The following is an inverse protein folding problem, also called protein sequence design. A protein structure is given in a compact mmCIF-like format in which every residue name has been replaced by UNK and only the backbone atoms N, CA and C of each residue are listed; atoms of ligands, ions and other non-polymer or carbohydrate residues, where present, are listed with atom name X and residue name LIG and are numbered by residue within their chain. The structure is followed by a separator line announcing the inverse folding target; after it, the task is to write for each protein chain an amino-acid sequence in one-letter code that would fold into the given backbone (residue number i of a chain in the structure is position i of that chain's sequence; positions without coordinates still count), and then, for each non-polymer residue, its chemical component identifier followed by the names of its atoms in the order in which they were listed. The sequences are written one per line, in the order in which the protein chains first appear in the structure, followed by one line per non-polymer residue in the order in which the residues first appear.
data_IF_295476871215
#
_entry.id   IF_295476871215
#
_cell.length_a   1.000
_cell.length_b   1.000
_cell.length_c   1.000
_cell.angle_alpha   90.00
_cell.angle_beta   90.00
_cell.angle_gamma   90.00
#
_symmetry.space_group_name_H-M   'P 1'
#
loop_
_entity.id
_entity.type
_entity.pdbx_description
1 polymer ?
#
# COMPACT_ATOMS: atom_id res chain seq x y z
N UNK A 1 1.31 -13.70 25.67
CA UNK A 1 1.97 -13.30 23.77
C UNK A 1 1.39 -13.93 22.78
N UNK A 2 1.17 -13.51 21.14
CA UNK A 2 0.75 -14.32 20.20
C UNK A 2 1.71 -14.20 19.39
N UNK A 3 1.08 -15.32 18.29
CA UNK A 3 1.86 -15.45 17.08
C UNK A 3 1.29 -15.47 16.09
N UNK A 4 1.03 -15.07 14.86
CA UNK A 4 -0.01 -15.52 13.40
C UNK A 4 0.82 -15.72 12.32
N UNK A 5 0.07 -16.55 11.56
CA UNK A 5 0.84 -16.92 10.45
C UNK A 5 -0.93 -17.02 9.22
N UNK A 6 -0.34 -17.29 8.29
CA UNK A 6 -1.58 -17.75 7.49
C UNK A 6 -0.99 -17.96 6.00
N UNK A 7 -1.16 -18.79 5.40
CA UNK A 7 -1.13 -19.62 3.94
C UNK A 7 -1.32 -18.92 2.60
N UNK A 8 -2.20 -17.48 2.53
CA UNK A 8 -2.77 -16.75 2.20
C UNK A 8 -1.81 -15.76 1.17
N UNK A 9 -0.26 -15.82 1.43
CA UNK A 9 0.89 -15.28 0.56
C UNK A 9 2.05 -15.95 1.18
N UNK A 10 2.96 -16.44 0.04
CA UNK A 10 4.53 -17.06 0.42
C UNK A 10 5.30 -16.53 1.37
N UNK A 11 4.61 -15.53 2.03
CA UNK A 11 5.55 -14.93 2.85
C UNK A 11 5.14 -15.47 4.77
N UNK A 12 4.22 -15.96 4.22
CA UNK A 12 2.70 -16.70 5.59
C UNK A 12 2.22 -15.89 6.18
N UNK A 13 1.91 -14.49 5.67
CA UNK A 13 1.09 -13.30 6.04
C UNK A 13 -0.41 -13.21 6.18
N UNK A 14 -1.40 -12.69 6.47
CA UNK A 14 -2.58 -12.54 5.80
C UNK A 14 -2.28 -11.51 4.63
N UNK A 15 -3.07 -11.86 3.32
CA UNK A 15 -3.19 -10.82 2.11
C UNK A 15 -3.12 -9.37 2.44
N UNK A 16 -4.13 -8.88 3.74
CA UNK A 16 -4.11 -7.57 3.65
C UNK A 16 -3.13 -6.46 4.06
N UNK A 17 -2.42 -7.14 5.72
CA UNK A 17 -1.08 -6.02 5.79
C UNK A 17 -0.05 -6.55 4.78
N UNK A 18 0.29 -7.89 4.46
CA UNK A 18 1.21 -8.06 3.15
C UNK A 18 0.71 -6.68 1.95
N UNK A 19 -0.20 -6.68 1.58
CA UNK A 19 -0.29 -5.88 0.66
C UNK A 19 -0.09 -4.23 0.98
N UNK A 20 -0.49 -4.10 2.07
CA UNK A 20 -0.22 -2.68 3.32
C UNK A 20 0.83 -2.15 2.53
N UNK A 21 2.03 -3.23 3.60
CA UNK A 21 3.18 -3.33 3.44
C UNK A 21 4.24 -2.88 2.30
N UNK A 22 3.47 -3.51 1.25
CA UNK A 22 4.07 -3.58 -0.18
C UNK A 22 4.18 -2.27 -0.42
N UNK A 23 2.77 -1.32 -0.68
CA UNK A 23 2.82 0.07 -0.93
C UNK A 23 3.38 0.81 -0.53
N UNK A 24 3.78 0.29 1.12
CA UNK A 24 5.00 1.54 1.59
C UNK A 24 6.17 1.05 1.14
N UNK A 25 6.31 0.02 1.10
CA UNK A 25 7.95 -0.59 0.16
C UNK A 25 8.27 0.33 -1.01
N UNK A 26 7.61 0.48 -1.69
CA UNK A 26 7.43 0.92 -3.24
C UNK A 26 6.96 2.47 -3.00
N UNK A 27 6.32 2.95 -2.25
CA UNK A 27 6.51 4.36 -2.18
C UNK A 27 7.64 5.06 -1.75
N UNK A 28 8.59 3.92 -0.54
CA UNK A 28 10.38 4.14 -0.40
C UNK A 28 11.25 4.53 -1.20
N UNK A 29 10.87 3.33 -1.61
CA UNK A 29 11.63 3.04 -3.40
C UNK A 29 11.61 3.72 -3.91
N UNK A 30 10.64 4.60 -4.23
CA UNK A 30 10.27 5.49 -5.29
C UNK A 30 10.65 7.15 -5.07
N UNK A 31 10.28 6.84 -3.90
CA UNK A 31 11.17 8.46 -3.21
C UNK A 31 12.86 8.58 -3.17
N UNK A 32 13.27 7.23 -2.96
CA UNK A 32 14.63 7.34 -2.45
C UNK A 32 15.86 6.82 -3.54
N UNK A 33 14.96 6.40 -4.80
CA UNK A 33 15.90 6.64 -5.83
C UNK A 33 14.98 7.59 -6.85
N UNK A 34 14.55 9.08 -6.05
CA UNK A 34 14.17 9.96 -7.02
C UNK A 34 13.42 9.95 -8.17
N UNK A 35 12.72 8.81 -8.51
CA UNK A 35 11.76 8.89 -9.65
C UNK A 35 10.29 9.58 -9.90
N UNK A 36 10.29 10.00 -8.05
CA UNK A 36 9.06 10.66 -7.55
C UNK A 36 9.67 12.03 -7.28
N UNK A 37 10.60 12.54 -7.59
CA UNK A 37 11.33 13.92 -6.60
C UNK A 37 9.91 14.55 -5.85
N UNK A 38 9.31 14.67 -5.88
CA UNK A 38 8.05 15.38 -5.56
C UNK A 38 7.36 14.65 -4.36
N UNK A 39 7.56 13.45 -4.00
CA UNK A 39 7.41 12.43 -2.29
C UNK A 39 7.98 12.96 -1.63
N UNK A 40 7.14 13.12 -0.06
CA UNK A 40 7.77 13.49 0.92
C UNK A 40 7.70 11.84 1.97
N UNK A 41 8.84 12.25 3.15
CA UNK A 41 8.64 10.92 3.79
C UNK A 41 7.02 10.18 4.37
N UNK A 42 5.97 11.14 5.03
CA UNK A 42 5.03 10.75 5.53
C UNK A 42 3.96 9.88 4.34
N UNK A 43 3.70 8.81 4.79
CA UNK A 43 2.68 8.29 3.84
C UNK A 43 1.68 7.11 4.39
N UNK A 44 0.88 6.76 3.88
CA UNK A 44 -0.03 5.67 4.84
C UNK A 44 -0.70 4.94 3.55
N UNK A 45 -1.15 3.76 3.94
CA UNK A 45 -1.91 2.86 3.08
C UNK A 45 -2.66 2.15 3.56
N UNK A 46 -3.86 1.89 3.34
CA UNK A 46 -4.75 0.91 3.53
C UNK A 46 -5.31 0.18 2.23
N UNK A 47 -5.60 -1.14 2.57
CA UNK A 47 -6.18 -2.00 1.58
C UNK A 47 -7.39 -2.57 2.23
N UNK A 48 -8.60 -2.58 1.59
CA UNK A 48 -9.64 -3.23 1.88
C UNK A 48 -9.77 -4.65 0.98
N UNK A 49 -9.89 -6.05 1.42
CA UNK A 49 -9.76 -7.12 0.78
C UNK A 49 -11.09 -7.74 0.91
N UNK A 50 -12.14 -8.32 -0.21
CA UNK A 50 -12.70 -8.92 -0.49
C UNK A 50 -12.84 -10.15 -0.20
N UNK A 51 -13.38 -10.97 0.75
CA UNK A 51 -13.16 -12.59 1.33
C UNK A 51 -14.26 -13.53 0.75
N UNK A 52 -14.23 -14.43 0.24
CA UNK A 52 -15.48 -15.12 0.48
C UNK A 52 -15.01 -16.45 1.43
N UNK A 53 -15.58 -16.76 2.89
CA UNK A 53 -14.99 -17.03 3.57
C UNK A 53 -13.62 -17.09 3.94
N UNK A 54 -13.07 -18.16 3.53
CA UNK A 54 -11.53 -17.57 4.46
C UNK A 54 -10.46 -17.27 3.94
N UNK A 55 -11.19 -17.59 1.85
CA UNK A 55 -10.05 -17.50 0.93
C UNK A 55 -10.31 -15.52 0.42
N UNK A 56 -9.21 -14.82 0.08
CA UNK A 56 -9.22 -13.60 -0.30
C UNK A 56 -9.37 -13.72 -1.64
N UNK A 57 -10.66 -12.94 -2.30
CA UNK A 57 -11.60 -12.78 -3.72
C UNK A 57 -10.75 -11.66 -4.66
N UNK A 58 -11.28 -10.41 -3.87
CA UNK A 58 -10.55 -9.27 -4.82
C UNK A 58 -9.82 -8.44 -3.97
N UNK A 59 -8.86 -7.20 -4.52
CA UNK A 59 -8.80 -5.62 -3.69
C UNK A 59 -10.26 -5.31 -4.34
N UNK A 60 -11.03 -4.78 -3.09
CA UNK A 60 -12.48 -3.78 -3.45
C UNK A 60 -11.74 -2.54 -2.95
N UNK A 61 -10.93 -1.92 -2.26
CA UNK A 61 -10.55 -0.42 -2.54
C UNK A 61 -8.95 -0.28 -1.60
N UNK A 62 -8.44 0.49 -2.16
CA UNK A 62 -6.83 1.05 -2.13
C UNK A 62 -6.96 2.62 -1.42
N UNK A 63 -6.39 2.72 -0.35
CA UNK A 63 -5.88 4.16 -0.14
C UNK A 63 -4.58 4.20 -0.01
N UNK A 64 -4.41 5.24 -0.64
CA UNK A 64 -2.90 5.89 -0.59
C UNK A 64 -3.40 6.86 -0.17
N UNK A 65 -2.40 7.88 0.86
CA UNK A 65 -2.34 9.27 1.55
C UNK A 65 -0.69 9.31 1.22
N UNK A 66 0.09 9.94 0.51
CA UNK A 66 1.23 10.62 0.76
C UNK A 66 1.31 12.25 1.39
N UNK A 67 2.00 12.30 1.75
CA UNK A 67 2.63 13.97 2.11
C UNK A 67 3.76 14.36 0.37
N UNK A 68 3.42 14.98 0.10
CA UNK A 68 3.97 15.61 -1.27
C UNK A 68 4.53 16.88 -1.18
N UNK A 69 5.56 17.82 -2.11
CA UNK A 69 5.78 18.92 -2.29
C UNK A 69 4.38 19.86 -2.50
N UNK A 70 4.34 20.96 -1.99
CA UNK A 70 3.51 21.89 -2.43
C UNK A 70 3.14 22.25 -3.89
N UNK A 71 4.31 22.58 -4.66
CA UNK A 71 4.04 22.94 -5.80
C UNK A 71 3.40 22.19 -7.00
N UNK A 72 3.74 20.84 -6.05
CA UNK A 72 2.85 19.86 -7.11
C UNK A 72 1.33 19.85 -6.36
N UNK A 73 0.65 20.81 -6.55
CA UNK A 73 -1.82 21.33 -6.53
C UNK A 73 -2.10 20.49 -7.77
N UNK A 74 -1.13 20.40 -8.36
CA UNK A 74 -2.02 19.50 -9.60
C UNK A 74 -3.06 18.43 -8.96
N UNK A 75 -3.72 18.34 -8.81
CA UNK A 75 -4.95 16.64 -8.97
C UNK A 75 -4.60 16.24 -10.16
N UNK A 76 -4.20 14.53 -9.66
CA UNK A 76 -4.07 13.92 -10.64
C UNK A 76 -4.95 13.78 -12.06
N UNK A 77 -4.90 14.47 -13.05
CA UNK A 77 -5.72 13.95 -14.08
C UNK A 77 -5.65 12.91 -14.51
N UNK A 78 -7.19 11.96 -13.88
CA UNK A 78 -7.10 10.52 -14.58
C UNK A 78 -7.54 11.13 -15.74
N UNK A 79 -6.99 10.67 -17.05
CA UNK A 79 -7.14 10.36 -18.18
C UNK A 79 -8.10 8.82 -17.96
#
# INVERSE_FOLDING_TARGET
MFGYASDETPELLPLPIKLAHRLMRRHRELRDSGALPWLRPDAKAQVSVRYRGEEPVAVETVVLSTQHDSSNSGSPSVE
#
